data_IF_660424303100
#
_entry.id   IF_660424303100
#
_cell.length_a   1.000
_cell.length_b   1.000
_cell.length_c   1.000
_cell.angle_alpha   90.00
_cell.angle_beta   90.00
_cell.angle_gamma   90.00
#
_symmetry.space_group_name_H-M   'P 1'
#
loop_
_entity.id
_entity.type
_entity.pdbx_description
1 polymer ?
#
# COMPACT_ATOMS: atom_id res chain seq x y z
N UNK A 1 10.40 12.04 11.01
CA UNK A 1 9.37 12.04 9.79
C UNK A 1 10.06 11.36 8.88
N UNK A 2 9.09 9.77 8.30
CA UNK A 2 9.89 9.11 7.70
C UNK A 2 8.52 9.06 6.20
N UNK A 3 8.39 9.15 5.12
CA UNK A 3 8.13 8.80 4.45
C UNK A 3 8.30 8.09 3.06
N UNK A 4 7.57 7.01 2.95
CA UNK A 4 7.84 6.34 2.15
C UNK A 4 6.74 6.22 0.93
N UNK A 5 7.45 6.30 0.00
CA UNK A 5 6.48 6.05 -1.64
C UNK A 5 6.54 4.73 -2.30
N UNK A 6 6.34 3.54 -2.61
CA UNK A 6 6.23 2.16 -3.52
C UNK A 6 5.01 2.37 -4.53
N UNK A 7 5.42 2.45 -5.66
CA UNK A 7 4.89 2.39 -6.86
C UNK A 7 5.36 1.12 -7.82
N UNK A 8 4.52 0.10 -8.08
CA UNK A 8 4.81 -0.84 -9.09
C UNK A 8 3.78 -1.09 -9.95
N UNK A 9 4.70 -1.30 -11.41
CA UNK A 9 3.62 -1.95 -12.53
C UNK A 9 4.10 -3.26 -13.44
N UNK A 10 2.76 -3.92 -13.38
CA UNK A 10 3.08 -5.68 -13.49
C UNK A 10 2.09 -5.51 -15.12
N UNK A 11 2.72 -6.32 -15.97
CA UNK A 11 2.54 -6.44 -17.32
C UNK A 11 2.13 -8.15 -17.30
N UNK A 12 0.74 -8.57 -17.42
CA UNK A 12 0.45 -9.99 -17.57
C UNK A 12 1.88 -10.90 -18.80
N UNK A 13 2.51 -12.05 -18.23
CA UNK A 13 3.05 -12.92 -19.73
C UNK A 13 2.01 -13.49 -20.18
N UNK A 14 0.87 -14.05 -19.39
CA UNK A 14 -0.05 -15.56 -19.68
C UNK A 14 -1.38 -14.88 -19.74
N UNK A 15 -1.45 -13.85 -19.57
CA UNK A 15 -3.32 -12.89 -19.31
C UNK A 15 -2.91 -11.91 -20.26
N UNK A 16 -3.48 -12.12 -21.75
CA UNK A 16 -3.06 -10.93 -22.47
C UNK A 16 -4.28 -9.84 -22.08
N UNK A 17 -3.19 -8.50 -22.06
CA UNK A 17 -3.76 -7.59 -21.71
C UNK A 17 -4.51 -6.87 -20.60
N UNK A 18 -3.80 -7.73 -19.61
CA UNK A 18 -3.66 -7.39 -17.98
C UNK A 18 -2.86 -6.43 -17.49
N UNK A 19 -3.08 -5.62 -16.82
CA UNK A 19 -2.22 -4.60 -16.29
C UNK A 19 -2.76 -4.50 -15.35
N UNK A 20 -1.21 -4.83 -14.06
CA UNK A 20 -1.69 -4.52 -12.63
C UNK A 20 -0.79 -3.03 -12.28
N UNK A 21 -1.11 -2.17 -11.57
CA UNK A 21 -0.57 -1.12 -10.95
C UNK A 21 -0.96 -1.34 -9.06
N UNK A 22 0.12 -1.38 -8.14
CA UNK A 22 0.18 -1.00 -6.62
C UNK A 22 0.46 -0.14 -6.42
N UNK A 23 0.15 0.58 -5.55
CA UNK A 23 0.58 2.04 -4.72
C UNK A 23 0.38 1.58 -3.49
N UNK A 24 1.43 2.35 -2.57
CA UNK A 24 1.59 1.81 -1.35
C UNK A 24 2.43 4.02 -0.90
N UNK A 25 1.92 4.65 0.42
CA UNK A 25 1.92 5.77 0.52
C UNK A 25 2.47 5.65 2.26
N UNK A 26 3.01 5.74 2.82
CA UNK A 26 3.45 5.58 4.31
C UNK A 26 4.57 6.68 4.68
N UNK A 27 3.55 7.20 5.68
CA UNK A 27 4.00 8.25 6.50
C UNK A 27 4.07 7.83 7.74
N UNK A 28 5.09 8.13 8.49
CA UNK A 28 5.67 7.60 10.16
C UNK A 28 5.93 8.60 10.83
N UNK A 29 5.67 9.13 11.90
CA UNK A 29 6.10 10.52 12.54
C UNK A 29 5.94 9.90 13.83
N UNK A 30 7.81 9.81 14.37
CA UNK A 30 8.06 9.79 15.48
C UNK A 30 7.78 10.71 16.47
N UNK A 31 6.88 10.85 17.33
CA UNK A 31 6.36 11.54 18.37
C UNK A 31 7.51 11.61 20.04
N UNK A 32 7.80 10.81 20.34
CA UNK A 32 9.11 10.21 21.26
C UNK A 32 9.93 9.19 21.31
N UNK A 33 10.94 8.89 21.65
CA UNK A 33 11.61 7.88 21.14
C UNK A 33 11.33 6.78 20.93
N UNK A 34 10.53 6.11 21.38
CA UNK A 34 9.83 4.77 21.37
C UNK A 34 8.23 4.99 21.06
N UNK A 35 7.67 5.91 20.35
CA UNK A 35 6.15 6.00 20.26
C UNK A 35 6.30 6.39 18.34
N UNK A 36 5.68 6.00 17.64
CA UNK A 36 4.81 6.60 16.13
C UNK A 36 3.73 6.56 15.84
N UNK A 37 3.46 7.75 15.23
CA UNK A 37 2.19 7.69 14.51
C UNK A 37 2.45 6.99 12.76
N UNK A 38 1.08 6.20 12.45
CA UNK A 38 2.06 5.93 11.29
C UNK A 38 0.16 6.08 10.11
N UNK A 39 0.36 6.76 9.08
CA UNK A 39 -0.17 6.81 7.93
C UNK A 39 -0.09 6.20 6.83
N UNK A 40 -0.76 4.99 6.36
CA UNK A 40 -0.35 4.45 4.92
C UNK A 40 -2.04 4.27 4.48
N UNK A 41 -1.67 4.56 3.10
CA UNK A 41 -2.53 4.81 1.56
C UNK A 41 -2.06 3.71 1.36
N UNK A 42 -3.02 3.14 0.21
CA UNK A 42 -2.60 2.09 -0.39
C UNK A 42 -3.65 2.24 -1.91
N UNK A 43 -3.32 2.06 -3.08
CA UNK A 43 -4.11 1.83 -4.25
C UNK A 43 -4.32 0.64 -5.03
N UNK A 44 -4.78 0.07 -5.13
CA UNK A 44 -4.74 -1.23 -6.23
C UNK A 44 -5.31 -1.90 -7.37
N UNK A 45 -4.71 -1.21 -8.52
CA UNK A 45 -5.50 -1.16 -9.89
C UNK A 45 -5.28 -3.05 -10.17
N UNK A 46 -6.14 -3.40 -10.87
CA UNK A 46 -5.87 -4.81 -12.57
C UNK A 46 -7.40 -4.49 -12.99
N UNK A 47 -6.69 -4.61 -14.49
CA UNK A 47 -7.52 -4.70 -15.59
C UNK A 47 -8.25 -5.66 -15.71
N UNK A 48 -8.09 -7.02 -15.00
CA UNK A 48 -8.95 -8.18 -14.83
C UNK A 48 -8.57 -8.75 -14.06
N UNK A 49 -9.25 -8.33 -12.62
CA UNK A 49 -8.46 -9.41 -11.51
C UNK A 49 -9.62 -11.06 -11.66
N UNK A 50 -8.87 -11.65 -11.05
CA UNK A 50 -9.57 -12.97 -10.85
C UNK A 50 -11.07 -13.07 -10.20
N UNK A 51 -11.98 -13.32 -10.55
CA UNK A 51 -13.23 -13.85 -9.98
C UNK A 51 -14.35 -12.98 -10.39
N UNK A 52 -15.47 -13.70 -10.80
CA UNK A 52 -16.95 -13.41 -11.59
C UNK A 52 -17.08 -11.55 -11.10
N UNK A 53 -16.27 -11.68 -10.21
CA UNK A 53 -17.61 -9.93 -9.07
C UNK A 53 -15.94 -9.66 -8.50
N UNK A 54 -15.05 -9.72 -9.08
CA UNK A 54 -14.12 -9.08 -8.73
C UNK A 54 -13.56 -7.24 -8.66
N UNK A 55 -13.60 -6.38 -8.11
CA UNK A 55 -13.40 -5.03 -8.29
C UNK A 55 -11.88 -4.44 -9.14
N UNK A 56 -12.08 -4.43 -9.41
CA UNK A 56 -11.01 -3.59 -10.49
C UNK A 56 -9.77 -2.98 -10.05
N UNK A 57 -10.64 -1.50 -9.15
CA UNK A 57 -9.96 -0.97 -8.16
C UNK A 57 -10.22 -0.93 -6.60
N UNK A 58 -9.43 -1.28 -5.89
CA UNK A 58 -9.29 -1.48 -4.34
C UNK A 58 -8.34 -0.62 -3.50
N UNK A 59 -8.82 0.07 -2.40
CA UNK A 59 -7.97 1.16 -2.06
C UNK A 59 -8.81 1.38 -1.04
N UNK A 60 -7.34 1.74 0.25
CA UNK A 60 -7.78 2.31 1.35
C UNK A 60 -7.04 2.88 2.38
N UNK A 61 -6.94 3.52 3.39
CA UNK A 61 -6.51 4.29 4.75
C UNK A 61 -6.21 3.88 5.80
N UNK A 62 -5.20 3.16 6.03
CA UNK A 62 -4.41 2.81 7.67
C UNK A 62 -3.61 3.65 8.50
N UNK A 63 -4.42 3.82 9.64
CA UNK A 63 -4.18 4.62 10.79
C UNK A 63 -3.68 4.28 11.94
N UNK A 64 -2.46 4.08 12.36
CA UNK A 64 -1.93 2.70 13.67
C UNK A 64 -0.81 3.85 14.51
N UNK A 65 -0.82 3.36 15.49
CA UNK A 65 0.24 3.82 17.09
C UNK A 65 1.36 2.32 16.91
N UNK A 66 2.59 2.79 16.85
CA UNK A 66 3.41 1.78 17.10
C UNK A 66 4.52 2.41 18.05
N UNK A 67 4.91 1.39 18.88
CA UNK A 67 5.73 1.68 20.13
C UNK A 67 6.77 0.63 19.32
N UNK A 68 8.14 0.98 19.71
CA UNK A 68 9.37 0.21 19.83
C UNK A 68 10.69 -0.02 21.02
N UNK A 69 10.74 -1.20 21.78
CA UNK A 69 11.12 -1.02 22.69
C UNK A 69 12.83 -1.09 22.65
N UNK A 70 13.77 0.31 22.41
CA UNK A 70 14.60 0.47 22.11
C UNK A 70 15.17 0.36 23.33
N UNK A 71 16.29 -0.38 24.03
CA UNK A 71 17.11 -0.44 24.87
C UNK A 71 18.31 0.51 24.95
#
# INVERSE_FOLDING_TARGET
MDLQSTQNLYFSLTQKGRIRHDEQIKLTWKLITDFSLNLTLYDNYDSQPPGENATTVDYGIVFGISYSFSR
#
